data_IF_879289267645
#
_entry.id   IF_879289267645
#
_cell.length_a   1.000
_cell.length_b   1.000
_cell.length_c   1.000
_cell.angle_alpha   90.00
_cell.angle_beta   90.00
_cell.angle_gamma   90.00
#
_symmetry.space_group_name_H-M   'P 1'
#
loop_
_entity.id
_entity.type
_entity.pdbx_description
1 polymer ?
#
# COMPACT_ATOMS: atom_id res chain seq x y z
N UNK A 1 6.65 10.60 -26.79
CA UNK A 1 6.37 10.59 -25.49
C UNK A 1 7.15 9.73 -24.69
N UNK A 2 8.17 10.29 -23.99
CA UNK A 2 8.91 9.69 -23.05
C UNK A 2 8.25 9.09 -21.87
N UNK A 3 8.67 7.26 -21.74
CA UNK A 3 8.77 6.31 -21.18
C UNK A 3 9.28 7.02 -19.71
N UNK A 4 8.39 7.42 -18.93
CA UNK A 4 9.39 7.54 -17.34
C UNK A 4 9.67 6.49 -16.86
N UNK A 5 10.72 5.93 -16.21
CA UNK A 5 10.98 4.66 -16.16
C UNK A 5 11.59 4.69 -14.63
N UNK A 6 10.40 3.86 -13.62
CA UNK A 6 10.88 4.37 -12.11
C UNK A 6 12.26 3.25 -11.71
N UNK A 7 13.05 3.93 -11.84
CA UNK A 7 14.27 3.21 -11.36
C UNK A 7 14.14 3.53 -9.32
N UNK A 8 13.21 2.40 -8.99
CA UNK A 8 13.07 2.32 -7.14
C UNK A 8 14.83 1.55 -6.68
N UNK A 9 15.32 2.33 -5.89
CA UNK A 9 16.54 1.91 -5.39
C UNK A 9 16.62 0.75 -5.07
N UNK A 10 17.82 -0.18 -5.57
CA UNK A 10 17.60 -1.87 -4.80
C UNK A 10 17.40 -2.01 -3.54
N UNK A 11 16.68 -3.38 -3.32
CA UNK A 11 16.30 -3.47 -2.09
C UNK A 11 17.52 -3.34 -1.22
N UNK A 12 18.20 -2.59 0.10
CA UNK A 12 18.33 -2.41 0.69
C UNK A 12 19.02 -3.85 1.68
N UNK A 13 17.75 -4.76 1.59
CA UNK A 13 18.06 -5.80 2.28
C UNK A 13 17.62 -7.36 1.32
N UNK A 14 18.41 -7.91 1.22
CA UNK A 14 17.92 -9.12 0.15
C UNK A 14 17.27 -10.17 1.58
N UNK A 15 17.23 -9.99 2.79
CA UNK A 15 16.56 -10.92 3.79
C UNK A 15 15.18 -10.39 3.92
N UNK A 16 14.19 -10.79 3.70
CA UNK A 16 12.85 -10.46 3.91
C UNK A 16 12.42 -10.52 5.45
N UNK A 17 11.46 -9.94 5.87
CA UNK A 17 10.94 -9.74 7.60
C UNK A 17 10.65 -10.49 7.94
N UNK A 18 10.91 -10.76 9.06
CA UNK A 18 10.27 -12.07 9.88
C UNK A 18 8.72 -11.58 9.97
N UNK A 19 7.74 -12.82 10.53
CA UNK A 19 6.15 -12.52 10.84
C UNK A 19 5.96 -11.12 11.77
N UNK A 20 7.03 -10.90 12.73
CA UNK A 20 7.22 -9.96 13.74
C UNK A 20 7.35 -8.40 13.40
N UNK A 21 8.56 -8.94 12.92
CA UNK A 21 8.83 -7.86 12.16
C UNK A 21 8.07 -7.31 11.13
N UNK A 22 7.32 -7.65 10.15
CA UNK A 22 6.28 -7.30 9.44
C UNK A 22 4.66 -6.75 10.04
N UNK A 23 4.69 -7.38 10.80
CA UNK A 23 3.42 -6.68 11.87
C UNK A 23 4.48 -5.46 12.65
N UNK A 24 5.47 -5.41 12.67
CA UNK A 24 6.18 -3.93 12.85
C UNK A 24 6.29 -2.66 11.59
N UNK A 25 6.29 -3.58 10.89
CA UNK A 25 6.28 -2.21 9.91
C UNK A 25 5.32 -1.62 10.06
N UNK A 26 4.16 -2.17 9.77
CA UNK A 26 2.78 -1.51 10.04
C UNK A 26 2.64 -0.87 10.69
N UNK A 27 2.72 -0.97 12.01
CA UNK A 27 2.93 -0.18 13.04
C UNK A 27 3.61 0.94 12.98
N UNK A 28 5.38 1.00 12.40
CA UNK A 28 5.85 1.90 11.66
C UNK A 28 5.48 3.16 10.49
N UNK A 29 4.75 2.25 9.69
CA UNK A 29 3.93 2.94 8.90
C UNK A 29 3.00 3.86 9.32
N UNK A 30 2.24 3.76 10.64
CA UNK A 30 1.62 4.87 10.84
C UNK A 30 2.04 6.02 11.20
N UNK A 31 3.25 6.10 12.24
CA UNK A 31 4.03 6.82 12.26
C UNK A 31 4.58 7.70 11.46
N UNK A 32 5.28 6.29 10.20
CA UNK A 32 5.76 7.47 9.01
C UNK A 32 5.01 8.28 8.24
N UNK A 33 3.52 7.95 8.01
CA UNK A 33 2.21 8.35 7.29
C UNK A 33 2.00 9.74 8.30
N UNK A 34 2.03 9.73 9.48
CA UNK A 34 2.05 10.90 10.35
C UNK A 34 2.96 11.84 9.97
N UNK A 35 3.82 11.68 10.02
CA UNK A 35 4.84 12.58 9.42
C UNK A 35 4.88 12.95 8.57
N UNK A 36 4.11 12.72 7.24
CA UNK A 36 4.25 12.86 5.72
C UNK A 36 2.61 14.05 5.64
N UNK A 37 1.76 13.51 6.42
CA UNK A 37 0.60 14.08 6.44
C UNK A 37 0.60 15.30 7.34
N UNK A 38 1.62 15.43 8.44
CA UNK A 38 1.68 16.49 9.50
C UNK A 38 0.58 16.21 10.49
N UNK A 39 0.26 15.09 10.41
CA UNK A 39 -1.20 14.91 11.21
C UNK A 39 -0.98 13.60 12.28
N UNK A 40 -1.57 13.50 13.37
CA UNK A 40 -1.29 11.98 14.03
C UNK A 40 -2.20 11.23 13.35
N UNK A 41 -1.88 9.81 12.99
CA UNK A 41 -2.33 8.37 11.95
C UNK A 41 -2.41 7.64 13.18
N UNK A 42 -3.85 7.48 13.41
CA UNK A 42 -4.20 6.01 14.15
C UNK A 42 -4.09 4.79 12.67
N UNK A 43 -3.82 3.68 13.92
CA UNK A 43 -4.08 2.52 12.79
C UNK A 43 -5.05 1.30 14.17
N UNK A 44 -6.11 0.90 12.73
CA UNK A 44 -7.08 0.01 13.81
C UNK A 44 -7.82 0.18 14.79
N UNK A 45 -7.65 1.61 15.01
CA UNK A 45 -8.36 2.65 16.50
C UNK A 45 -7.69 2.05 17.78
N UNK A 46 -6.03 1.69 17.69
CA UNK A 46 -5.42 1.55 18.72
C UNK A 46 -5.62 -0.16 18.98
N UNK A 47 -6.58 -0.66 18.06
CA UNK A 47 -6.45 -2.48 18.41
C UNK A 47 -5.35 -3.30 17.84
N UNK A 48 -4.30 -4.25 18.38
CA UNK A 48 -3.34 -4.64 17.64
C UNK A 48 -4.19 -5.07 16.27
N UNK A 49 -2.80 -5.48 15.37
CA UNK A 49 -3.10 -6.20 14.13
C UNK A 49 -3.14 -7.63 14.27
N UNK A 50 -3.81 -8.75 14.28
CA UNK A 50 -3.76 -9.97 13.98
C UNK A 50 -3.36 -10.86 13.00
N UNK A 51 -2.13 -11.32 12.88
CA UNK A 51 -1.60 -11.83 11.40
C UNK A 51 -2.37 -13.18 11.48
N UNK A 52 -2.80 -13.10 12.45
CA UNK A 52 -3.50 -15.04 12.36
C UNK A 52 -4.29 -15.38 11.21
N UNK A 53 -5.20 -14.56 11.03
CA UNK A 53 -6.02 -14.66 10.59
C UNK A 53 -5.67 -15.21 8.48
N UNK A 54 -6.71 -15.35 7.59
CA UNK A 54 -6.58 -15.60 6.24
C UNK A 54 -6.34 -14.17 6.01
N UNK A 55 -7.19 -13.35 5.99
CA UNK A 55 -7.12 -11.85 5.46
C UNK A 55 -7.07 -11.06 6.99
N UNK A 56 -5.99 -10.22 7.12
CA UNK A 56 -5.66 -9.06 8.34
C UNK A 56 -6.04 -7.99 7.42
N UNK A 57 -6.83 -7.53 8.37
CA UNK A 57 -7.78 -6.15 8.18
C UNK A 57 -6.24 -5.05 8.88
N UNK A 58 -6.02 -3.74 7.96
CA UNK A 58 -5.02 -2.92 8.50
C UNK A 58 -5.92 -1.49 7.96
N UNK A 59 -6.54 -0.62 9.12
CA UNK A 59 -6.99 0.46 8.67
C UNK A 59 -5.82 1.88 9.30
N UNK A 60 -5.77 2.39 8.90
CA UNK A 60 -5.20 3.90 8.89
C UNK A 60 -6.35 5.00 8.95
N UNK A 61 -6.10 5.86 9.63
CA UNK A 61 -7.37 6.84 9.80
C UNK A 61 -6.25 8.04 10.75
N UNK A 62 -6.84 9.19 9.77
CA UNK A 62 -6.50 10.88 10.57
C UNK A 62 -7.56 11.68 9.94
N UNK A 63 -7.66 13.28 10.61
CA UNK A 63 -8.37 13.99 9.97
C UNK A 63 -8.07 13.90 8.48
N UNK A 64 -9.01 14.05 7.87
CA UNK A 64 -8.97 13.94 6.30
C UNK A 64 -7.59 12.88 4.99
N UNK A 65 -7.32 11.94 5.61
CA UNK A 65 -6.76 11.13 5.56
C UNK A 65 -7.54 9.17 6.02
N UNK A 66 -7.70 8.32 5.09
CA UNK A 66 -8.01 6.89 5.15
C UNK A 66 -7.53 6.31 4.24
N UNK A 67 -6.78 5.31 5.27
CA UNK A 67 -6.23 4.00 4.16
C UNK A 67 -6.70 2.78 4.49
N UNK A 68 -7.23 1.95 3.75
CA UNK A 68 -7.40 0.67 4.25
C UNK A 68 -7.21 -0.41 3.39
N UNK A 69 -6.41 -1.63 3.71
CA UNK A 69 -5.68 -2.65 3.13
C UNK A 69 -6.09 -3.84 3.90
N UNK A 70 -6.00 -5.19 2.91
CA UNK A 70 -6.02 -6.33 3.32
C UNK A 70 -4.71 -7.02 3.02
N UNK A 71 -4.63 -7.52 3.93
CA UNK A 71 -3.36 -8.47 4.03
C UNK A 71 -3.52 -9.98 3.97
N UNK A 72 -3.04 -10.72 2.92
CA UNK A 72 -3.21 -11.96 2.71
C UNK A 72 -1.83 -13.07 2.51
N UNK A 73 -1.52 -13.54 3.39
CA UNK A 73 -0.33 -14.68 3.15
C UNK A 73 0.23 -15.57 2.28
N UNK A 74 -1.61 -16.43 2.97
CA UNK A 74 -1.48 -17.74 1.87
C UNK A 74 -2.85 -18.00 0.81
N UNK A 75 -2.68 -18.51 -0.30
CA UNK A 75 -2.45 -19.26 -0.73
C UNK A 75 -0.92 -18.45 -1.52
N UNK A 76 -1.39 -17.32 -1.70
CA UNK A 76 -0.44 -16.54 -2.31
C UNK A 76 -0.25 -14.99 -1.50
N UNK A 77 0.88 -14.59 -0.97
CA UNK A 77 1.11 -13.13 -0.48
C UNK A 77 0.81 -11.91 -0.81
N UNK A 78 -0.58 -11.34 -0.97
CA UNK A 78 -0.91 -10.30 -1.66
C UNK A 78 -0.85 -9.24 -0.23
N UNK A 79 -1.15 -7.84 -1.13
CA UNK A 79 -2.05 -6.56 0.07
C UNK A 79 -2.95 -6.13 -1.51
N UNK A 80 -3.85 -5.80 -0.75
CA UNK A 80 -5.45 -5.69 -1.41
C UNK A 80 -5.44 -3.87 -0.91
N UNK A 81 -5.43 -2.81 -1.79
CA UNK A 81 -5.83 -1.60 -1.05
C UNK A 81 -7.22 -1.38 -1.49
N UNK A 82 -8.30 -1.17 -0.44
CA UNK A 82 -9.39 -1.53 -0.25
C UNK A 82 -10.48 0.13 -0.56
N UNK A 83 -9.30 1.17 0.47
CA UNK A 83 -9.64 2.19 0.42
C UNK A 83 -8.37 3.31 0.16
N UNK A 84 -7.94 4.48 -0.53
CA UNK A 84 -7.57 5.25 0.02
C UNK A 84 -8.02 6.62 -0.46
N UNK A 85 -8.12 7.67 0.93
CA UNK A 85 -8.83 8.82 0.55
C UNK A 85 -7.53 9.99 1.14
N UNK A 86 -7.59 11.09 0.27
CA UNK A 86 -6.54 11.85 1.15
C UNK A 86 -6.75 13.62 0.63
N UNK A 87 -7.23 14.36 1.90
CA UNK A 87 -7.55 15.78 1.39
C UNK A 87 -6.64 16.38 2.14
N UNK A 88 -6.40 17.60 1.52
CA UNK A 88 -6.66 18.62 0.42
C UNK A 88 -6.31 17.35 -0.54
N UNK A 89 -7.04 17.82 -2.21
CA UNK A 89 -6.78 17.07 -3.12
C UNK A 89 -5.74 17.26 -3.89
N UNK A 90 -5.21 16.62 -4.61
CA UNK A 90 -4.24 17.88 -5.37
C UNK A 90 -2.87 18.16 -5.27
N UNK A 91 -2.38 17.88 -4.01
CA UNK A 91 -1.04 18.69 -3.14
C UNK A 91 0.20 17.54 -3.13
N UNK A 92 -0.30 16.25 -3.92
CA UNK A 92 0.43 15.25 -4.55
C UNK A 92 1.04 13.96 -2.87
N UNK A 93 0.28 14.25 -2.23
CA UNK A 93 0.03 13.66 -0.30
C UNK A 93 -0.42 12.36 -1.01
N UNK A 94 -1.29 11.85 -1.81
CA UNK A 94 -1.51 10.66 -1.99
C UNK A 94 -0.70 9.68 -2.52
N UNK A 95 0.13 10.59 -3.49
CA UNK A 95 1.20 10.07 -4.13
C UNK A 95 2.12 9.54 -3.44
N UNK A 96 2.63 10.77 -2.24
CA UNK A 96 3.82 10.11 -1.67
C UNK A 96 3.42 9.57 -0.40
N UNK A 97 2.26 9.30 0.49
CA UNK A 97 1.60 8.40 0.84
C UNK A 97 2.16 6.51 0.39
N UNK A 98 1.35 6.65 -1.18
CA UNK A 98 1.18 5.21 -1.98
C UNK A 98 2.72 4.86 -2.43
N UNK A 99 3.72 5.83 -3.14
CA UNK A 99 5.02 5.48 -2.99
C UNK A 99 5.84 5.03 -1.60
N UNK A 100 5.61 6.00 -0.71
CA UNK A 100 6.10 5.24 0.31
C UNK A 100 5.34 4.29 1.07
N UNK A 101 4.63 3.91 0.75
CA UNK A 101 3.88 2.60 1.40
C UNK A 101 4.16 1.61 0.47
N UNK A 102 4.37 1.55 -0.88
CA UNK A 102 5.25 0.53 -1.93
C UNK A 102 6.63 0.41 -1.51
N UNK A 103 7.31 1.08 -1.12
CA UNK A 103 8.75 1.15 -1.11
C UNK A 103 8.98 0.45 0.26
N UNK A 104 8.22 0.55 1.21
CA UNK A 104 7.97 -0.06 2.86
C UNK A 104 7.56 -1.56 2.23
N UNK A 105 7.26 -2.24 1.43
CA UNK A 105 6.77 -3.29 1.40
C UNK A 105 7.94 -4.24 0.30
N UNK A 106 8.52 -3.65 -0.47
CA UNK A 106 9.71 -4.61 -0.86
C UNK A 106 10.44 -5.13 0.52
N UNK A 107 10.38 -4.62 1.56
CA UNK A 107 11.38 -5.44 2.57
C UNK A 107 10.37 -6.53 2.99
N UNK A 108 9.80 -6.84 2.64
CA UNK A 108 8.39 -7.82 3.38
C UNK A 108 8.43 -8.99 2.55
N UNK A 109 7.27 -9.99 2.70
CA UNK A 109 7.52 -10.97 1.81
C UNK A 109 6.13 -10.85 1.11
N UNK A 110 5.61 -10.32 0.90
CA UNK A 110 4.09 -9.79 -0.18
C UNK A 110 4.52 -9.71 -1.90
N UNK A 111 3.99 -10.29 -2.39
CA UNK A 111 4.99 -10.29 -4.16
C UNK A 111 3.73 -9.42 -5.05
N UNK A 112 2.71 -9.03 -4.49
CA UNK A 112 1.89 -7.41 -5.29
C UNK A 112 0.98 -7.06 -4.53
N UNK A 113 0.59 -5.89 -4.74
CA UNK A 113 -0.43 -4.60 -3.77
C UNK A 113 -1.67 -4.94 -5.44
N UNK A 114 -3.00 -5.23 -4.77
CA UNK A 114 -4.00 -5.00 -6.01
C UNK A 114 -4.76 -4.04 -5.52
N UNK A 115 -6.07 -3.67 -6.35
CA UNK A 115 -7.18 -2.67 -6.10
C UNK A 115 -8.12 -2.98 -7.13
N UNK A 116 -8.84 -2.26 -6.90
CA UNK A 116 -10.23 -2.21 -7.80
C UNK A 116 -10.21 -0.93 -7.80
N UNK A 117 -10.40 0.18 -9.09
CA UNK A 117 -10.98 1.08 -9.27
C UNK A 117 -11.72 1.59 -10.85
N UNK A 118 -13.11 2.33 -10.10
CA UNK A 118 -14.43 2.59 -10.91
C UNK A 118 -14.18 3.40 -11.99
N UNK A 119 -13.31 4.70 -11.43
CA UNK A 119 -13.45 5.72 -12.27
C UNK A 119 -12.09 6.12 -12.91
N UNK A 120 -11.69 7.16 -14.14
CA UNK A 120 -10.95 7.58 -15.28
C UNK A 120 -9.92 8.55 -14.24
N UNK A 121 -10.78 8.78 -13.37
CA UNK A 121 -9.16 10.24 -12.03
C UNK A 121 -8.28 9.00 -11.33
N UNK A 122 -9.22 8.22 -10.75
CA UNK A 122 -8.37 7.05 -10.18
C UNK A 122 -7.39 6.67 -11.15
N UNK A 123 -8.19 5.74 -11.96
CA UNK A 123 -7.36 4.95 -12.85
C UNK A 123 -5.94 5.66 -13.56
N UNK A 124 -5.92 6.65 -13.92
CA UNK A 124 -4.86 7.62 -14.11
C UNK A 124 -3.67 7.88 -13.27
N UNK A 125 -4.37 8.14 -11.55
CA UNK A 125 -3.52 8.15 -10.51
C UNK A 125 -2.66 6.96 -10.34
N UNK A 126 -3.36 5.22 -10.42
CA UNK A 126 -2.53 4.27 -9.69
C UNK A 126 -1.72 3.91 -11.27
N UNK A 127 -2.18 4.50 -12.20
CA UNK A 127 -1.14 3.96 -13.71
C UNK A 127 -0.01 4.99 -13.38
N UNK A 128 0.20 6.30 -12.76
CA UNK A 128 1.30 7.08 -13.05
C UNK A 128 2.17 6.82 -11.58
N UNK A 129 1.39 5.66 -10.68
CA UNK A 129 2.20 5.14 -9.73
C UNK A 129 2.78 3.49 -10.35
N UNK A 130 2.65 3.17 -11.22
CA UNK A 130 3.66 1.92 -11.91
C UNK A 130 2.09 0.63 -11.69
N UNK A 131 1.03 1.04 -11.27
CA UNK A 131 -0.01 -0.12 -11.65
C UNK A 131 -0.55 -0.50 -12.59
N UNK A 132 -0.79 -2.25 -13.33
CA UNK A 132 -1.03 -2.35 -14.36
C UNK A 132 -2.36 -2.79 -15.12
N UNK A 133 -3.12 -2.71 -15.33
CA UNK A 133 -4.66 -3.23 -15.48
C UNK A 133 -4.38 -5.17 -15.36
N UNK A 134 -5.28 -5.77 -14.76
CA UNK A 134 -5.12 -7.34 -14.50
C UNK A 134 -6.04 -7.89 -16.00
N UNK A 135 -5.35 -8.57 -17.14
CA UNK A 135 -5.59 -9.43 -18.28
C UNK A 135 -6.80 -10.22 -17.85
N UNK A 136 -6.64 -10.65 -16.60
CA UNK A 136 -7.31 -12.14 -16.22
C UNK A 136 -8.04 -12.34 -15.39
N UNK A 137 -8.48 -11.94 -14.55
CA UNK A 137 -9.70 -11.63 -13.84
C UNK A 137 -10.59 -10.15 -13.42
N UNK A 138 -11.80 -10.46 -13.81
CA UNK A 138 -12.97 -9.70 -14.07
C UNK A 138 -13.49 -9.04 -12.85
N UNK A 139 -12.55 -9.08 -11.43
CA UNK A 139 -12.64 -9.04 -10.05
C UNK A 139 -11.44 -8.44 -9.52
N UNK A 140 -10.28 -7.61 -10.57
CA UNK A 140 -9.29 -7.44 -10.06
C UNK A 140 -9.05 -6.54 -11.04
N UNK A 141 -8.92 -5.38 -11.18
CA UNK A 141 -9.04 -4.33 -11.90
C UNK A 141 -7.72 -4.25 -12.12
N UNK A 142 -6.85 -3.48 -11.31
CA UNK A 142 -5.30 -3.66 -11.29
C UNK A 142 -4.66 -4.20 -10.49
N UNK A 143 -3.45 -4.48 -10.38
CA UNK A 143 -2.00 -4.41 -9.64
C UNK A 143 -0.71 -3.88 -10.04
N UNK A 144 0.00 -4.22 -9.05
CA UNK A 144 1.26 -4.25 -8.80
C UNK A 144 2.26 -4.77 -8.45
N UNK A 145 3.10 -5.27 -9.23
CA UNK A 145 4.52 -6.12 -8.87
C UNK A 145 5.46 -5.70 -7.92
N UNK A 146 5.35 -6.12 -6.20
CA UNK A 146 6.54 -5.20 -5.58
C UNK A 146 8.05 -5.75 -6.03
N UNK A 147 8.62 -4.85 -5.92
CA UNK A 147 10.23 -5.37 -6.95
C UNK A 147 10.56 -5.76 -5.06
N UNK A 148 11.46 -6.95 -5.15
CA UNK A 148 12.71 -7.46 -4.38
C UNK A 148 13.79 -7.18 -4.95
#
# INVERSE_FOLDING_TARGET
MERITWHFPPAISSRKLTRESEQQLFYQLAIEFSDILNRNVQINNGLPILFEDRVTLVHYQAKQFELTINLRKDPEPIVNISQLSVQPQNQGLGTKIVTHFLRRLSDTSYERVILDTRNDEDRRFWRSLGFKPSDRDWHLDWFFKIPH
#
